data_IF_828171884763
#
_entry.id   IF_828171884763
#
_cell.length_a   1.000
_cell.length_b   1.000
_cell.length_c   1.000
_cell.angle_alpha   90.00
_cell.angle_beta   90.00
_cell.angle_gamma   90.00
#
_symmetry.space_group_name_H-M   'P 1'
#
loop_
_entity.id
_entity.type
_entity.pdbx_description
1 polymer ?
#
# COMPACT_ATOMS: atom_id res chain seq x y z
N UNK A 1 30.14 40.36 35.45
CA UNK A 1 29.35 39.47 35.46
C UNK A 1 28.94 39.39 34.35
N UNK A 2 29.63 37.67 33.58
CA UNK A 2 29.11 37.16 32.40
C UNK A 2 27.60 36.28 31.89
N UNK A 3 26.59 37.31 30.93
CA UNK A 3 25.37 36.89 30.61
C UNK A 3 25.81 35.26 30.07
N UNK A 4 25.33 34.36 30.65
CA UNK A 4 25.24 32.72 29.82
C UNK A 4 24.00 33.38 28.64
N UNK A 5 24.17 33.69 27.72
CA UNK A 5 22.99 33.25 26.41
C UNK A 5 22.60 31.87 26.33
N UNK A 6 21.65 31.27 27.13
CA UNK A 6 20.69 30.08 26.45
C UNK A 6 20.66 30.44 25.27
N UNK A 7 20.76 29.81 24.25
CA UNK A 7 20.33 29.65 22.82
C UNK A 7 19.13 28.27 23.16
N UNK A 8 18.06 29.01 23.07
CA UNK A 8 17.12 27.48 22.88
C UNK A 8 16.99 27.14 21.44
N UNK A 9 17.88 26.12 20.89
CA UNK A 9 17.48 25.15 20.14
C UNK A 9 16.03 24.95 19.64
N UNK A 10 15.33 25.51 18.72
CA UNK A 10 14.28 25.29 18.30
C UNK A 10 14.81 23.54 17.53
N UNK A 11 14.29 22.51 18.29
CA UNK A 11 14.68 21.75 17.07
C UNK A 11 13.05 21.09 16.40
N UNK A 12 13.27 22.08 15.17
CA UNK A 12 12.42 21.83 13.76
C UNK A 12 12.06 20.49 13.75
N UNK A 13 11.39 19.65 14.13
CA UNK A 13 11.32 18.31 13.68
C UNK A 13 11.22 18.27 12.11
N UNK A 14 11.22 18.15 11.19
CA UNK A 14 10.88 18.27 9.81
C UNK A 14 10.52 16.79 9.93
N UNK A 15 9.40 17.36 9.73
CA UNK A 15 8.12 15.93 9.11
C UNK A 15 8.52 15.61 7.75
N UNK A 16 9.31 14.88 7.80
CA UNK A 16 9.34 14.10 6.20
C UNK A 16 8.15 13.61 6.16
N UNK A 17 7.20 13.82 5.37
CA UNK A 17 6.20 13.36 4.65
C UNK A 17 6.76 13.08 3.88
N UNK A 18 6.71 11.47 3.92
CA UNK A 18 7.17 10.66 2.85
C UNK A 18 6.08 10.83 2.11
N UNK A 19 5.64 11.19 0.55
CA UNK A 19 4.60 11.02 0.17
C UNK A 19 3.58 10.46 -0.55
N UNK A 20 3.70 8.48 -0.57
CA UNK A 20 2.68 7.56 -0.45
C UNK A 20 1.84 7.18 0.89
N UNK A 21 2.76 8.47 2.07
CA UNK A 21 1.86 8.11 3.36
C UNK A 21 0.13 9.13 2.73
N UNK A 22 0.04 9.76 2.33
CA UNK A 22 -1.25 10.18 1.74
C UNK A 22 -2.17 9.32 1.21
N UNK A 23 -1.99 8.18 0.62
CA UNK A 23 -2.88 7.33 -0.31
C UNK A 23 -2.98 6.24 0.93
N UNK A 24 -1.89 5.88 1.67
CA UNK A 24 -2.48 4.83 2.89
C UNK A 24 -3.41 5.56 3.83
N UNK A 25 -2.90 6.59 4.39
CA UNK A 25 -4.28 7.28 5.40
C UNK A 25 -5.70 7.99 4.43
N UNK A 26 -5.54 8.28 3.07
CA UNK A 26 -6.93 7.77 2.27
C UNK A 26 -7.53 6.83 2.19
N UNK A 27 -6.85 5.62 2.27
CA UNK A 27 -7.11 4.17 1.64
C UNK A 27 -7.89 4.07 3.73
N UNK A 28 -7.23 4.12 4.39
CA UNK A 28 -7.81 3.56 6.13
C UNK A 28 -8.95 4.20 6.20
N UNK A 29 -8.86 6.01 6.13
CA UNK A 29 -9.99 6.60 6.54
C UNK A 29 -11.38 6.27 5.30
N UNK A 30 -11.09 5.90 4.16
CA UNK A 30 -12.26 5.48 3.67
C UNK A 30 -12.88 3.82 4.00
N UNK A 31 -12.02 3.42 4.52
CA UNK A 31 -11.83 1.59 4.89
C UNK A 31 -12.91 1.71 6.27
N UNK A 32 -12.85 2.66 6.78
CA UNK A 32 -13.69 3.28 7.85
C UNK A 32 -14.85 2.98 7.56
N UNK A 33 -15.28 4.36 6.31
CA UNK A 33 -16.55 4.64 6.12
C UNK A 33 -17.27 3.32 5.63
N UNK A 34 -16.55 2.42 4.82
CA UNK A 34 -17.18 1.00 4.21
C UNK A 34 -17.88 0.39 5.48
N UNK A 35 -17.36 -0.17 6.47
CA UNK A 35 -17.54 -0.83 7.69
C UNK A 35 -19.33 -0.91 7.88
N UNK A 36 -19.46 -2.00 8.24
CA UNK A 36 -20.93 -1.87 8.68
C UNK A 36 -20.89 -1.89 10.32
N UNK A 37 -22.05 -1.57 11.37
CA UNK A 37 -22.23 -1.48 12.47
C UNK A 37 -22.04 -2.72 13.29
N UNK A 38 -21.59 -2.64 14.44
CA UNK A 38 -21.18 -2.05 15.45
C UNK A 38 -19.69 -1.41 14.84
N UNK A 39 -19.17 -2.19 13.72
CA UNK A 39 -17.41 -1.69 13.65
C UNK A 39 -17.52 -0.31 13.30
N UNK A 40 -17.99 -0.35 12.31
CA UNK A 40 -18.09 1.50 12.00
C UNK A 40 -18.32 2.28 13.40
N UNK A 41 -18.93 2.07 14.19
CA UNK A 41 -18.67 2.96 15.14
C UNK A 41 -17.28 2.75 15.95
N UNK A 42 -17.41 2.29 16.26
CA UNK A 42 -15.80 1.56 17.19
C UNK A 42 -14.35 2.29 16.25
N UNK A 43 -14.21 2.06 15.31
CA UNK A 43 -13.07 2.32 14.32
C UNK A 43 -13.22 4.18 13.86
N UNK A 44 -14.66 4.30 13.90
CA UNK A 44 -14.91 5.81 13.98
C UNK A 44 -14.64 6.39 15.11
N UNK A 45 -14.78 6.18 15.89
CA UNK A 45 -14.21 6.62 17.68
C UNK A 45 -12.73 6.94 17.12
N UNK A 46 -11.96 5.99 17.03
CA UNK A 46 -10.68 5.74 16.60
C UNK A 46 -9.84 5.71 15.61
N UNK A 47 -10.43 7.18 14.80
CA UNK A 47 -10.56 7.29 13.44
C UNK A 47 -9.04 8.19 12.77
N UNK A 48 -8.67 9.13 14.03
CA UNK A 48 -7.56 9.61 13.85
C UNK A 48 -6.32 9.05 14.51
N UNK A 49 -6.38 8.02 14.72
CA UNK A 49 -5.17 7.09 15.39
C UNK A 49 -5.11 6.22 14.19
N UNK A 50 -6.18 5.60 13.76
CA UNK A 50 -5.68 4.73 12.51
C UNK A 50 -5.11 5.49 11.39
N UNK A 51 -5.97 6.90 10.91
CA UNK A 51 -4.97 7.24 9.60
C UNK A 51 -3.75 7.90 10.14
N UNK A 52 -3.53 8.43 11.26
CA UNK A 52 -2.15 8.74 11.64
C UNK A 52 -1.14 7.52 11.43
N UNK A 53 -1.38 6.37 12.16
CA UNK A 53 -0.45 5.01 12.18
C UNK A 53 -0.66 4.29 10.23
N UNK A 54 -1.57 4.73 9.57
CA UNK A 54 -1.39 3.63 8.54
C UNK A 54 -0.21 3.40 7.74
N UNK A 55 0.80 4.79 8.19
CA UNK A 55 2.30 4.66 7.66
C UNK A 55 3.55 3.85 8.78
N UNK A 56 3.02 3.73 9.86
CA UNK A 56 3.91 2.94 10.37
C UNK A 56 5.12 1.95 10.48
N UNK A 57 4.16 0.70 9.33
CA UNK A 57 5.22 -0.21 8.80
C UNK A 57 5.99 0.64 7.73
N UNK A 58 6.17 1.60 6.88
CA UNK A 58 6.73 1.91 6.50
C UNK A 58 7.79 2.90 7.52
N UNK A 59 7.49 3.42 8.28
CA UNK A 59 8.77 3.87 9.21
C UNK A 59 9.52 2.87 10.24
N UNK A 60 8.86 1.26 10.11
CA UNK A 60 9.45 0.24 10.75
C UNK A 60 10.24 -0.49 9.93
N UNK A 61 10.14 -0.25 8.50
CA UNK A 61 10.97 -0.71 7.29
C UNK A 61 12.57 -0.57 7.23
N UNK A 62 13.02 0.48 7.93
CA UNK A 62 14.27 0.79 8.24
C UNK A 62 15.28 0.71 9.16
N UNK A 63 14.14 0.09 10.60
CA UNK A 63 14.99 0.36 11.93
C UNK A 63 14.44 -1.28 12.32
N UNK A 64 13.73 -2.05 11.73
CA UNK A 64 13.36 -3.69 12.31
C UNK A 64 13.74 -4.71 11.24
N UNK A 65 14.48 -5.23 11.23
CA UNK A 65 15.31 -6.83 10.39
C UNK A 65 13.81 -7.17 10.34
N UNK A 66 13.65 -7.72 9.10
CA UNK A 66 11.94 -8.54 8.74
C UNK A 66 10.95 -8.09 8.35
N UNK A 67 11.54 -6.51 7.77
CA UNK A 67 9.50 -5.70 8.21
C UNK A 67 9.59 -5.13 6.82
N UNK A 68 11.12 -4.72 6.11
CA UNK A 68 10.95 -4.49 4.94
C UNK A 68 10.24 -5.66 3.67
N UNK A 69 10.81 -6.71 4.26
CA UNK A 69 10.10 -8.15 3.42
C UNK A 69 8.74 -8.06 2.99
N UNK A 70 7.95 -7.76 3.93
CA UNK A 70 6.40 -7.65 4.40
C UNK A 70 5.93 -6.96 3.24
N UNK A 71 6.19 -5.75 2.71
CA UNK A 71 5.62 -4.77 2.16
C UNK A 71 5.50 -5.74 0.46
N UNK A 72 6.37 -5.94 0.01
CA UNK A 72 6.41 -6.72 -1.17
C UNK A 72 6.37 -8.21 -1.70
N UNK A 73 6.30 -8.83 -3.09
CA UNK A 73 6.67 -9.77 -3.11
C UNK A 73 7.17 -9.74 -4.96
N UNK A 74 8.40 -9.95 -5.15
CA UNK A 74 8.69 -10.24 -6.53
C UNK A 74 8.55 -11.57 -7.31
N UNK A 75 7.36 -11.40 -7.85
CA UNK A 75 6.63 -12.41 -8.65
C UNK A 75 7.25 -12.67 -9.96
N UNK A 76 8.44 -11.93 -10.45
CA UNK A 76 9.15 -12.49 -12.17
C UNK A 76 10.28 -13.02 -11.32
N UNK A 77 10.88 -13.05 -10.06
CA UNK A 77 11.91 -14.18 -9.62
C UNK A 77 11.51 -15.38 -9.55
N UNK A 78 10.34 -15.71 -9.50
CA UNK A 78 9.75 -17.49 -9.73
C UNK A 78 9.51 -17.89 -10.51
N UNK A 79 9.86 -17.72 -12.06
CA UNK A 79 9.89 -17.83 -13.46
C UNK A 79 8.21 -18.58 -13.78
N UNK A 80 7.69 -18.11 -12.56
CA UNK A 80 5.84 -18.82 -13.02
C UNK A 80 5.57 -17.37 -14.33
N UNK A 81 4.56 -17.97 -15.59
CA UNK A 81 4.12 -17.65 -15.84
C UNK A 81 2.69 -16.78 -15.22
N UNK A 82 2.18 -16.06 -15.98
CA UNK A 82 0.69 -15.65 -15.09
C UNK A 82 -0.08 -16.74 -14.79
N UNK A 83 -0.45 -17.50 -15.53
CA UNK A 83 -1.15 -18.55 -15.99
C UNK A 83 -0.68 -19.68 -14.84
N UNK A 84 0.48 -19.67 -14.40
CA UNK A 84 1.30 -20.73 -13.39
C UNK A 84 1.41 -20.29 -12.50
N UNK A 85 1.33 -19.03 -12.29
CA UNK A 85 0.96 -18.23 -10.72
C UNK A 85 -0.33 -18.41 -10.09
N UNK A 86 -1.43 -18.25 -11.41
CA UNK A 86 -2.85 -18.00 -10.36
C UNK A 86 -2.84 -19.85 -10.05
N UNK A 87 -2.38 -20.83 -10.74
CA UNK A 87 -2.76 -22.16 -10.73
C UNK A 87 -1.85 -23.12 -9.44
N UNK A 88 -0.33 -22.69 -9.62
CA UNK A 88 1.04 -23.34 -8.97
C UNK A 88 1.64 -22.53 -8.22
N UNK A 89 1.45 -21.45 -7.83
CA UNK A 89 2.38 -20.76 -7.19
C UNK A 89 1.90 -21.07 -5.51
N UNK A 90 2.78 -21.75 -4.60
CA UNK A 90 1.94 -21.94 -3.12
C UNK A 90 1.66 -20.84 -2.06
N UNK A 91 0.64 -20.96 -1.83
CA UNK A 91 -0.29 -20.16 -1.04
C UNK A 91 0.40 -20.58 0.50
N UNK A 92 0.81 -21.19 1.03
CA UNK A 92 1.08 -20.95 2.47
C UNK A 92 2.51 -20.86 2.49
N UNK A 93 2.93 -20.48 3.12
CA UNK A 93 4.57 -20.00 3.53
C UNK A 93 5.29 -21.18 3.49
N UNK A 94 4.86 -21.90 4.03
CA UNK A 94 5.53 -23.56 4.42
C UNK A 94 5.48 -24.03 3.29
N UNK A 95 5.11 -24.27 2.58
CA UNK A 95 5.14 -25.13 1.07
C UNK A 95 5.79 -24.12 0.11
N UNK A 96 6.19 -22.75 0.05
CA UNK A 96 6.85 -21.69 0.03
C UNK A 96 8.52 -21.98 0.15
N UNK A 97 8.60 -22.07 1.43
CA UNK A 97 9.74 -21.99 2.53
C UNK A 97 10.94 -23.38 1.56
N UNK A 98 9.54 -24.91 1.77
CA UNK A 98 10.21 -25.98 1.10
C UNK A 98 10.45 -25.77 0.11
N UNK A 99 9.67 -25.29 -1.13
CA UNK A 99 10.26 -25.14 -2.76
C UNK A 99 11.26 -24.25 -2.57
N UNK A 100 11.17 -23.06 -2.21
CA UNK A 100 12.21 -21.81 -2.56
C UNK A 100 13.44 -21.29 -1.36
N UNK A 101 13.44 -22.23 -0.51
CA UNK A 101 14.03 -21.67 0.58
C UNK A 101 13.05 -20.14 1.35
N UNK A 102 13.87 -20.41 2.42
CA UNK A 102 13.78 -18.89 3.29
C UNK A 102 14.74 -17.60 3.12
N UNK A 103 15.81 -18.02 2.12
CA UNK A 103 16.68 -16.85 1.75
C UNK A 103 15.68 -16.64 0.84
N UNK A 104 15.43 -17.28 0.03
CA UNK A 104 14.90 -16.77 -1.38
C UNK A 104 13.40 -15.80 -1.04
N UNK A 105 12.62 -16.48 -0.22
CA UNK A 105 11.93 -15.48 0.23
C UNK A 105 11.97 -14.24 1.04
N UNK A 106 12.64 -14.48 1.81
CA UNK A 106 13.08 -12.94 2.60
C UNK A 106 13.61 -12.11 1.34
N UNK A 107 14.78 -12.62 0.86
CA UNK A 107 15.08 -11.43 -0.85
C UNK A 107 14.36 -11.06 -1.74
N UNK A 108 13.15 -11.64 -1.95
CA UNK A 108 11.71 -11.67 -3.18
C UNK A 108 11.02 -11.03 -1.92
N UNK A 109 10.55 -10.58 -1.02
CA UNK A 109 9.64 -10.58 -0.01
C UNK A 109 8.48 -11.53 -0.04
N UNK A 110 8.00 -10.99 0.99
CA UNK A 110 6.81 -12.29 2.01
C UNK A 110 5.05 -12.04 1.88
N UNK A 111 4.95 -10.45 1.59
CA UNK A 111 3.84 -9.96 1.43
C UNK A 111 2.67 -10.38 1.67
N UNK A 112 2.12 -11.43 0.79
CA UNK A 112 0.83 -12.01 0.73
C UNK A 112 0.81 -13.31 2.19
N UNK A 113 2.07 -13.49 2.70
CA UNK A 113 1.51 -14.43 4.02
C UNK A 113 2.00 -13.25 5.39
N UNK A 114 2.37 -12.40 5.50
CA UNK A 114 2.40 -11.17 6.11
C UNK A 114 1.02 -10.36 6.38
N UNK A 115 0.59 -10.24 5.20
CA UNK A 115 -1.13 -9.71 5.34
C UNK A 115 -1.94 -11.18 6.28
N UNK A 116 -1.38 -12.45 5.52
CA UNK A 116 -2.52 -13.19 6.27
C UNK A 116 -1.86 -13.56 7.93
N UNK A 117 -0.78 -13.43 8.22
CA UNK A 117 -0.19 -13.20 9.77
C UNK A 117 -0.86 -12.24 10.45
N UNK A 118 -0.79 -11.03 9.78
CA UNK A 118 -1.47 -10.28 10.41
C UNK A 118 -2.99 -9.99 10.21
N UNK A 119 -3.64 -10.57 9.35
CA UNK A 119 -5.34 -11.14 9.83
C UNK A 119 -5.83 -11.67 11.23
N UNK A 120 -4.33 -12.82 11.05
CA UNK A 120 -4.80 -14.07 12.05
C UNK A 120 -4.77 -13.41 13.74
N UNK A 121 -4.02 -12.03 13.85
CA UNK A 121 -3.45 -11.48 15.11
C UNK A 121 -4.59 -10.31 15.17
N UNK A 122 -4.99 -10.10 14.06
CA UNK A 122 -6.28 -9.43 14.17
C UNK A 122 -7.45 -9.94 14.83
N UNK A 123 -7.84 -10.89 14.54
CA UNK A 123 -8.69 -11.84 15.23
C UNK A 123 -8.71 -12.09 16.37
N UNK A 124 -6.99 -12.80 16.52
CA UNK A 124 -7.08 -12.92 17.81
C UNK A 124 -7.09 -11.28 18.79
N UNK A 125 -6.64 -10.81 18.26
CA UNK A 125 -7.04 -9.10 19.45
C UNK A 125 -8.44 -8.98 19.76
N UNK A 126 -9.27 -9.41 18.59
CA UNK A 126 -10.59 -9.39 18.78
C UNK A 126 -11.21 -10.01 19.51
N UNK A 127 -11.15 -11.06 19.53
CA UNK A 127 -11.11 -12.01 20.70
C UNK A 127 -11.03 -12.12 22.11
N UNK A 128 -9.36 -11.32 22.42
CA UNK A 128 -8.98 -10.65 23.16
C UNK A 128 -9.52 -9.13 23.83
N UNK A 129 -10.48 -9.18 23.00
CA UNK A 129 -10.90 -7.59 23.41
C UNK A 129 -9.64 -6.37 23.78
N UNK A 130 -8.59 -6.64 23.18
CA UNK A 130 -7.29 -5.78 23.49
C UNK A 130 -7.71 -4.72 22.28
N UNK A 131 -7.56 -3.83 22.61
CA UNK A 131 -8.37 -2.50 22.00
C UNK A 131 -7.34 -1.81 20.96
N UNK A 132 -6.02 -2.03 22.21
CA UNK A 132 -4.80 -0.91 21.57
C UNK A 132 -3.77 -2.19 20.58
N UNK A 133 -3.99 -3.89 20.54
CA UNK A 133 -3.89 -4.98 19.43
C UNK A 133 -4.94 -4.76 18.21
N UNK A 134 -5.82 -4.50 18.92
CA UNK A 134 -7.35 -4.31 17.46
C UNK A 134 -6.54 -2.81 16.67
N UNK A 135 -6.28 -1.69 17.07
CA UNK A 135 -6.24 -0.86 16.56
C UNK A 135 -4.59 -0.97 15.57
N UNK A 136 -3.79 -1.47 16.08
CA UNK A 136 -2.70 -1.64 15.60
C UNK A 136 -2.17 -2.62 14.53
N UNK A 137 -3.24 -3.53 14.96
CA UNK A 137 -3.21 -4.87 14.18
C UNK A 137 -3.70 -4.45 12.62
N UNK A 138 -4.69 -3.64 12.68
CA UNK A 138 -5.78 -3.56 11.95
C UNK A 138 -5.31 -2.00 11.37
N UNK A 139 -4.52 -1.06 11.90
CA UNK A 139 -3.27 -0.04 10.84
C UNK A 139 -2.28 -1.31 9.96
N UNK A 140 -1.81 -2.06 10.65
CA UNK A 140 -0.37 -2.94 9.98
C UNK A 140 -1.44 -3.42 8.69
N UNK A 141 -2.58 -4.43 9.10
CA UNK A 141 -3.15 -5.35 7.76
C UNK A 141 -3.36 -4.09 6.77
N UNK A 142 -3.85 -2.67 7.00
CA UNK A 142 -4.25 -2.31 6.23
C UNK A 142 -3.54 -1.24 5.36
N UNK A 143 -2.30 -0.95 5.90
CA UNK A 143 -0.80 -1.06 5.57
C UNK A 143 -0.29 -2.15 3.89
N UNK A 144 -0.43 -2.88 4.68
CA UNK A 144 0.61 -4.18 3.63
C UNK A 144 -0.67 -4.99 2.03
N UNK A 145 -2.50 -4.92 2.90
CA UNK A 145 -3.13 -4.97 2.07
C UNK A 145 -2.76 -3.66 0.97
N UNK A 146 -2.79 -2.55 1.66
CA UNK A 146 -2.69 -1.42 0.51
C UNK A 146 -1.60 -1.74 -0.70
N UNK A 147 -0.24 -1.92 0.07
CA UNK A 147 0.82 -2.41 -0.69
C UNK A 147 0.60 -3.78 -1.76
N UNK A 148 -0.26 -4.05 -1.42
CA UNK A 148 -0.38 -5.56 -2.45
C UNK A 148 -1.13 -5.24 -3.16
N UNK A 149 -1.81 -4.18 -3.44
CA UNK A 149 -2.81 -3.59 -4.67
C UNK A 149 -1.91 -2.42 -5.86
N UNK A 150 -0.95 -1.89 -5.34
CA UNK A 150 0.46 -1.21 -5.77
C UNK A 150 0.83 -2.67 -7.14
N UNK A 151 0.93 -2.32 -7.90
CA UNK A 151 1.79 -3.07 -9.03
C UNK A 151 3.12 -3.24 -9.00
N UNK A 152 3.90 -2.15 -8.42
CA UNK A 152 5.45 -2.13 -8.17
C UNK A 152 5.95 -2.70 -7.01
N UNK A 153 4.97 -3.26 -6.46
CA UNK A 153 5.05 -3.95 -5.06
C UNK A 153 5.48 -5.67 -5.56
N UNK A 154 4.97 -5.79 -6.69
CA UNK A 154 5.04 -7.28 -7.07
C UNK A 154 6.42 -7.38 -8.05
N UNK A 155 7.06 -6.41 -8.46
CA UNK A 155 8.36 -7.25 -9.33
C UNK A 155 9.32 -6.38 -9.17
N UNK A 156 10.77 -7.22 -8.97
CA UNK A 156 11.94 -6.66 -8.75
C UNK A 156 12.29 -5.86 -10.02
N UNK A 157 11.39 -5.17 -10.97
CA UNK A 157 12.16 -3.76 -11.54
C UNK A 157 10.48 -2.75 -10.51
N UNK A 158 10.92 -2.59 -9.54
CA UNK A 158 9.74 -2.14 -8.84
C UNK A 158 10.04 -0.87 -8.84
N UNK A 159 11.35 -0.11 -9.23
CA UNK A 159 11.68 1.20 -9.24
C UNK A 159 12.09 1.59 -10.82
N UNK A 160 11.52 0.43 -11.98
CA UNK A 160 12.04 0.86 -13.22
C UNK A 160 13.54 0.49 -13.11
N UNK A 161 14.55 0.66 -12.68
CA UNK A 161 16.19 0.87 -12.47
C UNK A 161 16.23 -0.24 -14.05
N UNK A 162 15.53 -1.39 -14.27
CA UNK A 162 16.41 -2.65 -15.40
C UNK A 162 15.80 -2.07 -16.82
N UNK A 163 14.67 -1.11 -16.58
CA UNK A 163 14.18 -0.91 -17.63
C UNK A 163 14.30 0.60 -18.13
N UNK A 164 14.70 1.86 -17.49
CA UNK A 164 15.34 3.14 -18.00
C UNK A 164 14.65 4.28 -17.05
N UNK A 165 13.64 3.49 -16.36
CA UNK A 165 12.63 4.20 -16.12
C UNK A 165 12.32 4.45 -14.60
N UNK A 166 13.31 5.05 -13.73
CA UNK A 166 13.90 5.06 -12.50
C UNK A 166 13.24 5.66 -11.90
N UNK A 167 12.52 6.25 -10.57
CA UNK A 167 11.13 6.92 -10.32
C UNK A 167 9.83 6.48 -10.77
N UNK A 168 9.43 5.53 -11.33
CA UNK A 168 8.43 5.67 -11.74
C UNK A 168 8.02 4.49 -10.39
N UNK A 169 7.96 4.16 -9.19
CA UNK A 169 7.56 3.55 -8.04
C UNK A 169 6.75 4.99 -7.30
N UNK A 170 7.60 6.10 -7.41
CA UNK A 170 7.30 6.93 -6.83
C UNK A 170 5.95 8.42 -7.62
N UNK A 171 6.74 7.98 -9.04
CA UNK A 171 5.70 8.22 -10.06
C UNK A 171 4.19 8.11 -9.77
N UNK A 172 3.86 6.59 -9.58
CA UNK A 172 2.90 5.87 -9.52
C UNK A 172 1.74 5.98 -8.20
N UNK A 173 2.71 5.57 -7.11
CA UNK A 173 2.10 5.42 -5.95
C UNK A 173 1.90 6.88 -5.01
N UNK A 174 3.00 7.76 -5.43
CA UNK A 174 3.13 9.09 -4.68
C UNK A 174 2.45 10.32 -5.73
N UNK A 175 2.83 9.96 -6.54
CA UNK A 175 2.49 11.83 -6.98
C UNK A 175 1.44 11.59 -7.96
N UNK A 176 0.89 10.62 -8.73
CA UNK A 176 -0.25 10.69 -9.30
C UNK A 176 -1.58 10.94 -8.04
N UNK A 177 -1.48 9.63 -7.02
CA UNK A 177 -2.57 10.07 -5.95
C UNK A 177 -2.27 11.61 -5.53
N UNK A 178 -1.49 12.18 -5.07
CA UNK A 178 -1.34 13.39 -4.51
C UNK A 178 -1.77 14.42 -5.40
N UNK A 179 -1.70 14.12 -6.92
CA UNK A 179 -2.50 15.00 -7.90
C UNK A 179 -3.72 15.19 -7.99
N UNK A 180 -4.04 13.74 -8.37
CA UNK A 180 -5.77 13.82 -9.07
C UNK A 180 -6.59 13.16 -7.85
N UNK A 181 -6.48 13.07 -6.55
CA UNK A 181 -7.10 12.38 -5.16
C UNK A 181 -8.53 13.12 -4.97
N UNK A 182 -8.39 14.27 -5.18
CA UNK A 182 -9.48 15.15 -5.28
C UNK A 182 -10.38 14.24 -6.13
N UNK A 183 -9.78 13.72 -7.50
CA UNK A 183 -10.95 13.91 -8.43
C UNK A 183 -11.54 12.05 -8.72
N UNK A 184 -10.33 11.46 -7.58
CA UNK A 184 -11.45 10.03 -7.14
C UNK A 184 -12.63 9.61 -6.40
N UNK A 185 -13.05 8.79 -6.95
CA UNK A 185 -14.29 8.23 -6.09
C UNK A 185 -14.06 7.37 -5.02
N UNK A 186 -13.55 7.72 -4.12
CA UNK A 186 -13.15 6.97 -3.39
C UNK A 186 -14.00 6.64 -1.73
N UNK A 187 -15.52 7.10 -1.87
CA UNK A 187 -16.33 7.28 -0.92
C UNK A 187 -17.24 5.96 -1.45
N UNK A 188 -17.45 5.06 0.15
CA UNK A 188 -18.11 4.15 -0.37
C UNK A 188 -19.67 4.08 -0.34
N UNK A 189 -20.64 3.45 -1.12
CA UNK A 189 -21.65 3.60 -0.79
C UNK A 189 -23.04 2.84 -2.13
N UNK A 190 -23.79 2.68 -1.80
CA UNK A 190 -24.84 1.91 -2.43
C UNK A 190 -24.77 1.91 -4.37
N UNK A 191 -24.56 3.44 -4.29
CA UNK A 191 -24.64 3.87 -5.60
C UNK A 191 -23.19 4.36 -6.27
N UNK A 192 -22.05 3.88 -5.14
CA UNK A 192 -20.21 4.40 -5.89
C UNK A 192 -19.95 2.72 -6.66
N UNK A 193 -18.85 3.26 -7.43
CA UNK A 193 -18.13 1.52 -7.73
C UNK A 193 -17.14 0.83 -6.85
N UNK A 194 -17.29 1.72 -5.40
CA UNK A 194 -16.66 1.03 -4.12
C UNK A 194 -17.84 0.69 -3.05
N UNK A 195 -18.05 -0.89 -3.25
CA UNK A 195 -19.24 -0.98 -2.33
C UNK A 195 -18.86 -1.06 -0.84
N UNK A 196 -19.61 -1.20 0.02
CA UNK A 196 -19.24 -1.46 1.51
C UNK A 196 -18.75 -3.17 1.59
N UNK A 197 -17.98 -3.05 3.30
CA UNK A 197 -17.42 -4.06 3.66
C UNK A 197 -18.35 -5.93 3.45
N UNK A 198 -17.64 -6.41 3.26
CA UNK A 198 -17.97 -8.34 3.47
C UNK A 198 -17.44 -9.20 3.63
N UNK A 199 -18.16 -9.84 4.40
CA UNK A 199 -17.38 -11.11 4.89
C UNK A 199 -16.46 -12.03 3.95
N UNK A 200 -15.51 -12.39 3.98
CA UNK A 200 -14.34 -12.81 3.60
C UNK A 200 -14.45 -14.14 3.89
N UNK A 201 -15.39 -15.37 3.26
CA UNK A 201 -15.15 -16.44 3.57
C UNK A 201 -13.99 -17.29 3.23
N UNK A 202 -13.01 -17.18 2.50
CA UNK A 202 -11.57 -17.38 2.39
C UNK A 202 -10.56 -16.13 2.00
N UNK A 203 -10.00 -15.74 3.24
CA UNK A 203 -9.46 -14.84 3.52
C UNK A 203 -8.13 -14.56 2.59
N UNK A 204 -7.37 -15.57 2.44
CA UNK A 204 -6.47 -15.88 1.71
C UNK A 204 -6.59 -15.71 0.16
N UNK A 205 -7.67 -16.35 -0.43
CA UNK A 205 -8.08 -16.31 -1.67
C UNK A 205 -7.48 -14.78 -2.39
N UNK A 206 -9.25 -14.13 -1.48
CA UNK A 206 -8.57 -12.63 -1.57
C UNK A 206 -7.52 -11.84 -2.07
N UNK A 207 -6.99 -12.16 -0.92
CA UNK A 207 -5.20 -11.61 -0.31
C UNK A 207 -4.18 -11.98 -2.18
N UNK A 208 -4.39 -13.25 -2.90
CA UNK A 208 -3.78 -13.84 -3.93
C UNK A 208 -4.53 -12.71 -5.05
N UNK A 209 -5.72 -13.20 -5.25
CA UNK A 209 -6.38 -12.31 -6.24
C UNK A 209 -6.06 -11.04 -6.11
N UNK A 210 -5.99 -10.09 -5.41
CA UNK A 210 -5.43 -8.66 -4.95
C UNK A 210 -4.14 -8.81 -5.62
N UNK A 211 -3.25 -9.47 -5.10
CA UNK A 211 -1.70 -9.66 -5.55
C UNK A 211 -1.35 -9.76 -7.01
N UNK A 212 -2.25 -10.69 -7.72
CA UNK A 212 -1.95 -11.28 -9.48
C UNK A 212 -2.72 -10.27 -9.79
N UNK A 213 -3.88 -9.55 -9.44
CA UNK A 213 -4.48 -8.52 -10.39
C UNK A 213 -3.22 -7.07 -10.39
N UNK A 214 -2.54 -7.22 -9.32
CA UNK A 214 -1.31 -5.97 -9.44
C UNK A 214 -0.39 -6.39 -9.86
N UNK A 215 0.24 -7.05 -10.07
CA UNK A 215 0.75 -7.90 -11.04
C UNK A 215 0.60 -7.86 -12.91
N UNK A 216 -0.21 -8.53 -13.05
CA UNK A 216 -1.09 -7.78 -14.36
C UNK A 216 -1.12 -6.69 -14.58
N UNK A 217 -1.36 -5.48 -13.49
CA UNK A 217 -0.69 -4.35 -14.13
C UNK A 217 -0.02 -3.66 -14.34
N UNK A 218 1.34 -4.34 -14.18
CA UNK A 218 3.14 -3.97 -14.36
C UNK A 218 3.01 -3.65 -16.05
N UNK A 219 2.62 -4.23 -16.85
CA UNK A 219 3.26 -4.21 -18.27
C UNK A 219 2.51 -2.90 -18.67
N UNK A 220 1.24 -2.31 -18.18
CA UNK A 220 0.28 -1.13 -18.51
C UNK A 220 1.17 0.00 -18.03
N UNK A 221 1.81 -0.30 -15.94
CA UNK A 221 2.39 0.71 -16.03
C UNK A 221 3.51 1.01 -16.84
N UNK A 222 4.74 -0.41 -16.83
CA UNK A 222 6.15 0.51 -17.85
C UNK A 222 5.46 0.99 -18.97
N UNK A 223 4.48 0.49 -20.04
CA UNK A 223 4.59 0.69 -21.24
C UNK A 223 4.25 1.96 -21.66
N UNK A 224 3.26 2.50 -20.52
CA UNK A 224 2.73 3.83 -20.66
C UNK A 224 3.79 5.08 -20.41
N UNK A 225 4.60 4.40 -19.31
CA UNK A 225 5.70 5.15 -19.37
C UNK A 225 6.61 5.63 -19.87
N UNK A 226 6.80 4.18 -20.81
CA UNK A 226 7.99 4.52 -21.92
C UNK A 226 7.98 5.13 -23.02
N UNK A 227 6.52 5.09 -23.06
CA UNK A 227 5.98 5.58 -24.40
C UNK A 227 5.66 7.02 -24.40
N UNK A 228 5.44 7.79 -22.83
CA UNK A 228 5.15 9.02 -22.98
C UNK A 228 6.97 9.69 -22.76
N UNK A 229 7.95 9.24 -22.30
CA UNK A 229 9.18 9.17 -21.71
C UNK A 229 10.06 9.34 -23.46
N UNK A 230 9.74 8.56 -23.91
CA UNK A 230 10.24 9.03 -25.72
C UNK A 230 9.30 10.01 -26.21
N UNK A 231 7.68 10.28 -26.29
CA UNK A 231 7.37 11.53 -26.99
C UNK A 231 7.73 12.80 -26.68
N UNK A 232 8.19 12.79 -25.12
CA UNK A 232 8.23 13.78 -24.45
C UNK A 232 9.17 14.58 -24.26
N UNK A 233 10.43 13.67 -24.71
CA UNK A 233 12.04 13.87 -24.49
C UNK A 233 12.20 14.04 -23.01
N UNK A 234 13.88 14.22 -22.69
CA UNK A 234 14.44 14.32 -21.12
C UNK A 234 13.86 15.59 -20.57
N UNK A 235 13.55 16.98 -21.41
CA UNK A 235 13.52 18.14 -21.38
C UNK A 235 12.12 18.27 -20.21
N UNK A 236 11.32 17.73 -20.89
CA UNK A 236 9.85 17.62 -20.55
C UNK A 236 9.37 16.76 -19.85
N UNK A 237 10.08 16.09 -19.82
CA UNK A 237 9.86 14.55 -18.91
C UNK A 237 10.10 14.85 -17.40
N UNK A 238 10.98 15.45 -17.03
CA UNK A 238 11.30 15.91 -15.56
C UNK A 238 11.19 17.47 -14.79
N UNK A 239 10.97 17.61 -13.93
CA UNK A 239 11.10 18.68 -13.15
C UNK A 239 11.63 18.99 -12.25
N UNK A 240 12.54 20.03 -11.27
CA UNK A 240 12.94 20.38 -10.38
C UNK A 240 11.80 20.75 -9.07
N UNK A 241 11.38 20.03 -8.11
CA UNK A 241 10.64 20.47 -7.37
C UNK A 241 11.09 20.84 -5.67
N UNK A 242 11.62 21.94 -5.26
CA UNK A 242 11.71 21.80 -4.32
C UNK A 242 10.96 21.41 -2.87
N UNK A 243 12.34 20.93 -2.31
CA UNK A 243 11.67 20.30 -1.13
C UNK A 243 12.32 20.29 0.18
N UNK A 244 11.90 21.27 0.86
CA UNK A 244 12.98 22.06 2.49
C UNK A 244 14.11 22.49 1.26
N UNK A 245 14.97 22.03 2.02
CA UNK A 245 16.54 22.70 1.74
C UNK A 245 17.32 22.06 0.22
N UNK A 246 16.51 21.04 -0.14
CA UNK A 246 16.79 19.97 -1.47
C UNK A 246 16.00 20.37 -2.28
N UNK A 247 16.49 20.16 -3.83
CA UNK A 247 16.09 19.68 -5.06
C UNK A 247 15.39 18.75 -5.68
N UNK A 248 14.44 18.40 -5.14
CA UNK A 248 14.37 16.56 -5.81
C UNK A 248 13.85 16.34 -7.29
N UNK A 249 14.38 15.90 -8.07
CA UNK A 249 14.39 15.76 -9.55
C UNK A 249 12.64 14.79 -9.46
N UNK A 250 11.90 14.87 -9.80
CA UNK A 250 10.18 14.58 -10.35
C UNK A 250 10.15 14.37 -11.31
N UNK A 251 8.98 13.12 -11.71
CA UNK A 251 8.24 13.59 -13.15
C UNK A 251 7.60 15.28 -13.16
N UNK A 252 7.49 15.74 -14.31
CA UNK A 252 7.01 16.73 -14.65
C UNK A 252 4.95 16.85 -14.27
N UNK A 253 4.44 17.89 -13.77
CA UNK A 253 3.10 17.84 -13.95
C UNK A 253 2.36 17.59 -15.24
N UNK A 254 2.60 17.99 -16.54
CA UNK A 254 2.26 17.45 -17.70
C UNK A 254 2.66 16.42 -18.12
N UNK A 255 3.94 15.94 -17.67
CA UNK A 255 4.46 13.93 -17.88
C UNK A 255 3.11 13.17 -17.18
N UNK A 256 3.29 13.96 -15.72
CA UNK A 256 2.28 13.02 -14.92
C UNK A 256 0.39 13.13 -14.97
N UNK A 257 -0.24 14.19 -15.52
CA UNK A 257 -1.38 14.20 -16.32
C UNK A 257 -1.48 13.41 -17.45
N UNK A 258 -0.73 13.37 -17.94
CA UNK A 258 -0.68 12.57 -19.41
C UNK A 258 -0.41 10.82 -18.94
N UNK A 259 0.37 11.03 -18.20
CA UNK A 259 0.18 9.05 -17.98
C UNK A 259 -0.44 9.13 -17.19
N UNK A 260 -1.09 9.86 -16.15
CA UNK A 260 -2.43 9.52 -15.35
C UNK A 260 -3.62 9.35 -16.71
N UNK A 261 -3.91 9.72 -17.45
CA UNK A 261 -4.69 9.70 -18.40
C UNK A 261 -4.18 8.11 -19.71
N UNK A 262 -3.17 8.33 -19.95
CA UNK A 262 -3.12 6.74 -20.47
C UNK A 262 -2.98 5.73 -19.41
N UNK A 263 -3.15 5.76 -18.21
CA UNK A 263 -3.98 5.22 -17.30
C UNK A 263 -4.93 4.88 -16.82
N UNK A 264 -5.66 5.38 -17.48
CA UNK A 264 -6.83 4.90 -17.30
C UNK A 264 -8.11 4.94 -16.27
N UNK A 265 -7.86 5.43 -15.52
CA UNK A 265 -7.99 5.31 -13.90
C UNK A 265 -7.70 4.30 -13.20
N UNK A 266 -6.83 3.89 -13.81
CA UNK A 266 -5.86 2.36 -13.11
C UNK A 266 -5.35 2.52 -11.60
N UNK A 267 -5.20 3.89 -11.12
CA UNK A 267 -4.82 4.48 -9.62
C UNK A 267 -5.93 4.34 -8.45
N UNK A 268 -6.85 4.54 -9.55
CA UNK A 268 -7.93 4.65 -8.77
C UNK A 268 -8.91 3.89 -8.30
N UNK A 269 -8.74 2.80 -9.35
CA UNK A 269 -9.58 1.35 -9.44
C UNK A 269 -8.75 0.50 -8.57
N UNK A 270 -7.11 0.71 -8.48
CA UNK A 270 -6.48 0.12 -7.60
C UNK A 270 -6.64 0.46 -5.79
N UNK A 271 -6.87 1.97 -6.09
CA UNK A 271 -7.30 2.22 -4.65
C UNK A 271 -8.21 2.11 -4.17
N UNK A 272 -9.59 1.98 -4.77
CA UNK A 272 -10.95 1.24 -4.33
C UNK A 272 -10.50 -0.03 -4.30
N UNK A 273 -10.08 -0.54 -4.90
CA UNK A 273 -9.94 -2.24 -4.66
C UNK A 273 -9.19 -2.54 -3.14
N UNK A 274 -7.78 -1.72 -2.76
CA UNK A 274 -7.29 -1.91 -1.51
C UNK A 274 -8.68 -1.38 -0.07
N UNK A 275 -9.10 -0.04 -0.39
CA UNK A 275 -10.27 0.45 0.04
C UNK A 275 -11.41 -0.87 0.83
N UNK A 276 -11.98 -1.82 -0.45
CA UNK A 276 -12.88 -2.66 -0.36
C UNK A 276 -11.73 -3.71 0.50
N UNK A 277 -10.65 -4.13 0.69
CA UNK A 277 -10.03 -5.34 0.39
C UNK A 277 -9.62 -5.00 2.16
N UNK A 278 -9.18 -4.06 2.32
CA UNK A 278 -8.64 -3.55 3.88
C UNK A 278 -10.46 -3.65 4.48
N UNK A 279 -11.08 -2.93 4.31
CA UNK A 279 -12.48 -2.94 5.38
C UNK A 279 -13.28 -4.20 5.40
N UNK A 280 -13.35 -4.99 4.08
CA UNK A 280 -13.55 -6.60 4.41
C UNK A 280 -12.88 -7.26 5.09
N UNK A 281 -11.57 -7.14 5.12
CA UNK A 281 -10.67 -8.20 6.07
C UNK A 281 -10.89 -7.45 7.47
N UNK A 282 -10.80 -5.92 7.57
CA UNK A 282 -11.31 -6.27 9.25
C UNK A 282 -12.90 -6.38 9.52
N UNK A 283 -13.47 -6.62 8.78
CA UNK A 283 -14.99 -6.85 9.09
C UNK A 283 -14.93 -8.41 9.39
N UNK A 284 -14.35 -9.37 7.85
CA UNK A 284 -13.88 -10.76 8.52
C UNK A 284 -13.17 -11.06 9.87
N UNK A 285 -12.23 -10.50 10.42
CA UNK A 285 -11.32 -10.77 11.38
C UNK A 285 -12.49 -10.28 12.38
N UNK A 286 -13.22 -9.08 12.82
CA UNK A 286 -14.26 -9.42 13.44
C UNK A 286 -15.45 -10.32 13.77
N UNK A 287 -15.63 -11.23 12.43
CA UNK A 287 -16.87 -11.91 11.71
C UNK A 287 -15.64 -13.24 12.84
N UNK A 288 -14.71 -13.49 12.25
CA UNK A 288 -13.85 -14.71 12.31
C UNK A 288 -13.31 -14.73 14.38
N UNK A 289 -13.36 -14.01 15.19
CA UNK A 289 -13.27 -13.80 16.48
C UNK A 289 -14.62 -14.09 17.03
N UNK A 290 -15.85 -13.94 16.57
CA UNK A 290 -17.02 -14.61 16.92
C UNK A 290 -18.16 -13.12 17.46
N UNK A 291 -17.48 -12.34 17.18
CA UNK A 291 -18.18 -10.70 16.56
C UNK A 291 -18.54 -10.40 18.41
N UNK A 292 -16.92 -9.91 19.20
CA UNK A 292 -16.91 -9.26 20.05
C UNK A 292 -17.91 -8.00 20.40
N UNK A 293 -18.66 -7.57 21.51
CA UNK A 293 -19.03 -6.33 21.63
C UNK A 293 -17.99 -5.25 21.72
#
# INVERSE_FOLDING_TARGET
PRVIQISLGVFLLLVFSSWGFSSHRCIHDAAIQALPDPLYSFFKSHRDWIVLHAVDADLRKHRLIGEAEKHFIDLDLYGFSLDSLKRYFPRKQEDAKRIFGDSTLNANGIGPWSVKQTYYRLVASFSEGDEAQILRNASDLGHYVSDLHVPLHTTSNYNGVRTGQQGIHSLWETQLPELFIESYNLTPGIHSHLPFARYFKNSENCIWEALIASHQAIDSVLYFEAMLSQEMGRTTTYAYVERGRTQQRMRSPEFAKRYHQALNGQVERRMQKAIYTVSSLWYSAWIDAGQPE
#
